data_IF_282297880078
#
_entry.id   IF_282297880078
#
_cell.length_a   1.000
_cell.length_b   1.000
_cell.length_c   1.000
_cell.angle_alpha   90.00
_cell.angle_beta   90.00
_cell.angle_gamma   90.00
#
_symmetry.space_group_name_H-M   'P 1'
#
loop_
_entity.id
_entity.type
_entity.pdbx_description
1 polymer ?
#
# COMPACT_ATOMS: atom_id res chain seq x y z
N UNK A 1 -22.53 28.99 -53.66
CA UNK A 1 -20.89 27.76 -54.11
C UNK A 1 -21.54 27.02 -52.22
N UNK A 2 -22.40 26.21 -52.10
CA UNK A 2 -22.51 25.62 -50.95
C UNK A 2 -22.23 23.42 -51.52
N UNK A 3 -20.58 23.52 -51.16
CA UNK A 3 -20.22 22.47 -51.65
C UNK A 3 -20.95 21.53 -50.58
N UNK A 4 -21.10 20.17 -51.41
CA UNK A 4 -21.93 19.22 -51.08
C UNK A 4 -20.92 18.25 -50.13
N UNK A 5 -20.99 18.63 -49.09
CA UNK A 5 -20.47 17.47 -48.18
C UNK A 5 -20.77 16.13 -48.44
N UNK A 6 -20.19 15.03 -48.78
CA UNK A 6 -20.57 14.08 -49.20
C UNK A 6 -20.91 13.07 -47.63
N UNK A 7 -21.96 12.36 -48.10
CA UNK A 7 -22.65 11.54 -47.17
C UNK A 7 -21.58 11.17 -46.10
N UNK A 8 -20.61 10.44 -47.11
CA UNK A 8 -19.59 9.81 -46.59
C UNK A 8 -18.88 10.36 -45.49
N UNK A 9 -18.77 12.05 -45.46
CA UNK A 9 -17.44 12.65 -44.41
C UNK A 9 -18.60 12.71 -43.40
N UNK A 10 -19.69 13.38 -43.45
CA UNK A 10 -20.57 13.28 -42.23
C UNK A 10 -21.28 12.14 -41.83
N UNK A 11 -20.76 10.90 -42.41
CA UNK A 11 -20.73 9.69 -41.33
C UNK A 11 -19.51 9.41 -40.95
N UNK A 12 -18.42 9.76 -41.29
CA UNK A 12 -16.76 10.04 -40.57
C UNK A 12 -17.15 10.70 -39.60
N UNK A 13 -17.45 12.20 -39.88
CA UNK A 13 -17.76 13.31 -38.80
C UNK A 13 -18.27 12.64 -37.04
N UNK A 14 -19.52 12.13 -37.63
CA UNK A 14 -20.12 11.51 -36.54
C UNK A 14 -19.71 10.36 -35.70
N UNK A 15 -19.46 9.50 -36.24
CA UNK A 15 -18.55 8.20 -35.47
C UNK A 15 -17.30 9.18 -34.76
N UNK A 16 -16.12 9.52 -35.60
CA UNK A 16 -15.62 10.49 -34.80
C UNK A 16 -15.81 11.00 -33.18
N UNK A 17 -17.12 11.76 -33.27
CA UNK A 17 -18.03 12.70 -32.59
C UNK A 17 -18.34 11.86 -31.18
N UNK A 18 -18.77 10.45 -31.77
CA UNK A 18 -19.56 9.66 -30.81
C UNK A 18 -17.89 8.88 -30.13
N UNK A 19 -16.88 8.59 -30.91
CA UNK A 19 -15.43 8.01 -30.21
C UNK A 19 -15.56 8.68 -28.94
N UNK A 20 -14.82 10.19 -29.43
CA UNK A 20 -14.80 11.28 -28.68
C UNK A 20 -15.60 11.68 -27.29
N UNK A 21 -17.16 11.62 -27.27
CA UNK A 21 -17.59 11.73 -26.80
C UNK A 21 -18.09 10.36 -25.37
N UNK A 22 -17.88 9.37 -25.92
CA UNK A 22 -17.27 8.19 -25.24
C UNK A 22 -16.41 8.20 -24.97
N UNK A 23 -15.57 8.53 -24.81
CA UNK A 23 -13.79 8.55 -24.19
C UNK A 23 -13.88 9.79 -23.50
N UNK A 24 -14.45 11.06 -24.02
CA UNK A 24 -14.74 11.92 -22.60
C UNK A 24 -15.89 11.95 -21.58
N UNK A 25 -16.75 11.18 -21.77
CA UNK A 25 -18.13 10.45 -21.25
C UNK A 25 -17.14 9.73 -19.80
N UNK A 26 -16.48 8.94 -20.08
CA UNK A 26 -15.49 7.69 -19.72
C UNK A 26 -14.24 8.07 -18.54
N UNK A 27 -13.55 8.94 -19.58
CA UNK A 27 -12.97 10.23 -18.46
C UNK A 27 -13.71 10.62 -17.09
N UNK A 28 -14.59 11.23 -17.71
CA UNK A 28 -15.30 11.84 -16.50
C UNK A 28 -16.24 11.04 -15.42
N UNK A 29 -16.50 10.17 -15.57
CA UNK A 29 -16.87 8.87 -14.88
C UNK A 29 -15.97 8.10 -14.24
N UNK A 30 -14.98 7.83 -14.76
CA UNK A 30 -13.80 7.89 -13.99
C UNK A 30 -13.20 8.70 -12.92
N UNK A 31 -13.16 9.78 -13.30
CA UNK A 31 -12.78 11.25 -12.09
C UNK A 31 -13.47 11.08 -10.72
N UNK A 32 -14.92 11.44 -11.63
CA UNK A 32 -16.37 10.93 -10.77
C UNK A 32 -16.45 9.82 -9.54
N UNK A 33 -15.73 8.61 -10.05
CA UNK A 33 -16.02 7.79 -9.05
C UNK A 33 -14.40 8.07 -8.31
N UNK A 34 -13.11 8.29 -8.97
CA UNK A 34 -12.17 8.56 -8.06
C UNK A 34 -12.27 9.80 -6.78
N UNK A 35 -12.81 10.73 -7.02
CA UNK A 35 -13.24 12.13 -6.52
C UNK A 35 -14.33 11.48 -5.11
N UNK A 36 -15.22 10.71 -5.50
CA UNK A 36 -16.06 9.98 -4.31
C UNK A 36 -15.49 9.68 -3.52
N UNK A 37 -14.82 8.12 -4.10
CA UNK A 37 -13.73 7.59 -3.21
C UNK A 37 -12.83 8.43 -2.41
N UNK A 38 -12.18 9.37 -3.26
CA UNK A 38 -10.81 10.20 -2.33
C UNK A 38 -12.12 11.12 -0.66
N UNK A 39 -13.56 11.33 -1.45
CA UNK A 39 -14.10 12.39 -0.53
C UNK A 39 -14.58 11.63 0.72
N UNK A 40 -15.20 9.75 0.40
CA UNK A 40 -15.70 9.08 1.41
C UNK A 40 -14.19 8.78 2.28
N UNK A 41 -13.27 8.38 1.85
CA UNK A 41 -11.86 8.18 3.04
C UNK A 41 -11.60 9.17 3.19
N UNK A 42 -12.21 10.60 2.97
CA UNK A 42 -11.12 12.02 3.51
C UNK A 42 -9.67 12.15 3.30
N UNK A 43 -9.17 11.78 2.32
CA UNK A 43 -7.97 11.39 1.91
C UNK A 43 -7.08 12.52 1.29
N UNK A 44 -7.80 13.94 1.12
CA UNK A 44 -7.42 15.08 0.73
C UNK A 44 -7.11 15.43 2.17
N UNK A 45 -7.60 15.20 3.24
CA UNK A 45 -7.03 15.71 4.79
C UNK A 45 -6.28 14.60 5.02
N UNK A 46 -6.11 13.45 5.07
CA UNK A 46 -5.22 12.58 5.35
C UNK A 46 -3.92 12.60 4.73
N UNK A 47 -4.02 12.92 3.50
CA UNK A 47 -3.10 13.03 3.14
C UNK A 47 -1.48 14.22 3.08
N UNK A 48 -2.54 15.46 3.53
CA UNK A 48 -1.62 16.87 4.07
C UNK A 48 -1.59 16.63 5.80
N UNK A 49 -2.23 15.75 6.29
CA UNK A 49 -1.45 15.30 7.53
C UNK A 49 -0.55 14.30 7.59
N UNK A 50 -0.42 13.44 6.94
CA UNK A 50 0.33 12.57 6.25
C UNK A 50 1.96 12.95 5.96
N UNK A 51 1.54 14.12 4.70
CA UNK A 51 3.10 14.85 4.05
C UNK A 51 3.39 15.85 5.47
N UNK A 52 2.72 16.49 6.48
CA UNK A 52 2.93 17.09 7.85
C UNK A 52 4.11 16.20 8.71
N UNK A 53 3.61 14.67 8.52
CA UNK A 53 4.45 13.67 9.27
C UNK A 53 5.22 13.24 8.92
N UNK A 54 5.54 13.18 7.85
CA UNK A 54 6.59 12.63 6.68
C UNK A 54 7.65 13.80 5.87
N UNK A 55 7.22 14.88 5.42
CA UNK A 55 7.69 16.00 4.45
C UNK A 55 9.38 15.93 4.70
N UNK A 56 9.74 15.80 6.07
CA UNK A 56 11.04 16.25 6.86
C UNK A 56 12.21 14.79 6.83
N UNK A 57 11.17 13.52 6.41
CA UNK A 57 11.61 12.42 6.49
C UNK A 57 12.49 11.67 5.38
N UNK A 58 13.80 11.49 5.19
CA UNK A 58 14.32 10.98 4.04
C UNK A 58 14.70 9.64 4.72
N UNK A 59 13.58 8.91 4.35
CA UNK A 59 13.78 7.15 4.67
C UNK A 59 14.99 6.33 4.23
N UNK A 60 15.54 6.81 2.93
CA UNK A 60 16.73 6.17 2.35
C UNK A 60 17.80 7.03 3.16
N UNK A 61 17.93 7.84 3.23
CA UNK A 61 19.37 8.20 3.88
C UNK A 61 19.26 7.75 5.19
N UNK A 62 18.26 7.64 6.34
CA UNK A 62 18.19 6.62 7.35
C UNK A 62 18.89 5.00 7.11
N UNK A 63 17.83 4.42 6.29
CA UNK A 63 18.16 3.20 5.95
C UNK A 63 19.57 2.92 5.20
N UNK A 64 20.06 3.67 4.69
CA UNK A 64 21.52 4.02 3.83
C UNK A 64 22.50 3.52 5.59
N UNK A 65 22.70 4.99 6.34
CA UNK A 65 23.08 4.75 7.75
C UNK A 65 22.96 2.76 8.49
N UNK A 66 21.36 2.60 8.61
CA UNK A 66 21.02 1.94 9.25
C UNK A 66 22.05 0.62 8.72
N UNK A 67 22.19 0.51 7.35
CA UNK A 67 22.93 -0.67 6.61
C UNK A 67 24.34 -0.65 6.91
N UNK A 68 25.22 0.76 7.18
CA UNK A 68 26.92 0.57 6.60
C UNK A 68 27.37 -0.58 7.19
N UNK A 69 27.19 -1.24 7.98
CA UNK A 69 27.69 -2.16 8.61
C UNK A 69 27.00 -4.11 8.43
N UNK A 70 25.99 -4.04 7.53
CA UNK A 70 25.33 -5.11 7.26
C UNK A 70 24.25 -5.03 6.17
N UNK A 71 25.04 -4.42 4.94
CA UNK A 71 24.57 -4.41 3.77
C UNK A 71 24.32 -5.89 2.89
N UNK A 72 23.17 -5.88 2.65
CA UNK A 72 22.54 -7.04 1.56
C UNK A 72 21.77 -6.60 0.89
N UNK A 73 21.25 -7.25 -0.29
CA UNK A 73 19.84 -7.02 -1.40
C UNK A 73 19.00 -6.97 -0.75
N UNK A 74 18.33 -7.54 0.65
CA UNK A 74 16.98 -7.33 0.91
C UNK A 74 16.74 -6.63 1.60
N UNK A 75 17.97 -5.70 1.94
CA UNK A 75 17.97 -4.73 2.86
C UNK A 75 17.83 -3.24 2.24
N UNK A 76 17.51 -3.18 0.85
CA UNK A 76 17.36 -1.98 -0.17
C UNK A 76 16.04 -1.19 0.29
N UNK A 77 16.20 0.01 0.79
CA UNK A 77 14.88 0.53 1.22
C UNK A 77 14.03 1.05 0.15
N UNK A 78 12.93 0.32 0.44
CA UNK A 78 11.97 1.77 -0.88
C UNK A 78 10.53 1.75 -0.39
N UNK A 79 9.41 2.80 -0.35
CA UNK A 79 8.26 3.15 0.04
C UNK A 79 7.29 3.24 -0.75
N UNK A 80 6.54 2.92 -0.37
CA UNK A 80 4.79 2.71 -1.11
C UNK A 80 4.27 4.74 -0.84
N UNK A 81 4.00 5.12 -1.59
CA UNK A 81 3.17 6.26 -2.00
C UNK A 81 1.93 6.68 -1.35
N UNK A 82 1.72 7.45 -0.21
CA UNK A 82 0.53 7.64 0.09
C UNK A 82 -1.15 7.04 -0.26
N UNK A 83 -1.57 8.06 -1.73
CA UNK A 83 -2.09 7.42 -2.64
C UNK A 83 -2.76 6.18 -2.81
N UNK A 84 -1.43 5.71 -3.69
CA UNK A 84 -1.41 4.45 -3.98
C UNK A 84 -1.54 3.47 -3.38
N UNK A 85 -0.92 3.68 -1.96
CA UNK A 85 -0.57 2.50 -0.83
C UNK A 85 -3.10 2.53 -0.43
N UNK A 86 -3.31 3.52 -0.19
CA UNK A 86 -4.68 3.80 -0.05
C UNK A 86 -5.49 3.16 -0.55
N UNK A 87 -5.18 3.09 -2.29
CA UNK A 87 -5.98 2.78 -3.36
C UNK A 87 -5.71 0.71 -3.30
N UNK A 88 -4.44 0.68 -3.07
CA UNK A 88 -4.03 -0.88 -2.81
C UNK A 88 -4.85 -1.46 -1.64
N UNK A 89 -5.18 -0.74 -0.69
CA UNK A 89 -5.73 -1.30 0.49
C UNK A 89 -7.18 -1.18 0.13
N UNK A 90 -7.88 -0.31 -0.35
CA UNK A 90 -9.15 -0.30 -1.19
C UNK A 90 -9.67 -1.69 -2.24
N UNK A 91 -8.87 -1.86 -2.13
CA UNK A 91 -8.92 -3.58 -3.16
C UNK A 91 -8.94 -4.55 -2.13
N UNK A 92 -9.38 -4.39 -0.64
CA UNK A 92 -9.16 -5.49 0.28
C UNK A 92 -10.50 -5.33 1.06
N UNK A 93 -11.44 -6.02 1.61
CA UNK A 93 -12.03 -6.02 2.77
C UNK A 93 -11.69 -5.41 4.11
N UNK A 94 -11.64 -4.11 4.35
CA UNK A 94 -10.84 -3.77 6.11
C UNK A 94 -12.18 -3.33 7.03
N UNK A 95 -11.92 -3.83 7.56
CA UNK A 95 -12.99 -3.96 8.96
C UNK A 95 -12.05 -4.08 10.63
N UNK A 96 -13.10 -3.39 11.36
CA UNK A 96 -12.95 -3.30 12.97
C UNK A 96 -12.36 -4.67 13.62
N UNK A 97 -12.43 -5.68 12.70
CA UNK A 97 -11.64 -6.98 13.06
C UNK A 97 -9.94 -6.93 12.32
N UNK A 98 -10.14 -6.30 11.64
CA UNK A 98 -8.56 -6.15 10.74
C UNK A 98 -7.68 -5.76 11.67
N UNK A 99 -6.48 -7.21 11.45
CA UNK A 99 -5.04 -7.01 12.04
C UNK A 99 -4.18 -6.79 11.03
N UNK A 100 -3.48 -5.12 10.95
CA UNK A 100 -2.63 -5.07 9.73
C UNK A 100 -1.50 -5.12 9.83
N UNK A 101 -0.95 -5.95 9.45
CA UNK A 101 0.80 -6.49 9.30
C UNK A 101 1.61 -5.36 8.37
N UNK A 102 2.44 -4.83 8.76
CA UNK A 102 3.41 -4.21 7.31
C UNK A 102 4.89 -4.99 7.99
N UNK A 103 5.55 -5.79 6.90
CA UNK A 103 6.73 -6.47 7.45
C UNK A 103 7.69 -6.29 6.71
N UNK A 104 8.92 -5.00 7.45
CA UNK A 104 9.90 -4.30 6.52
C UNK A 104 8.72 -2.90 6.40
N UNK A 105 8.73 -2.15 7.87
CA UNK A 105 7.67 -1.37 7.69
C UNK A 105 8.73 0.25 7.45
N UNK A 106 10.10 -0.19 7.52
CA UNK A 106 10.83 0.83 7.45
C UNK A 106 10.68 2.18 8.57
N UNK A 107 10.23 3.47 8.05
CA UNK A 107 9.65 4.10 8.84
C UNK A 107 8.38 4.72 9.24
N UNK A 108 7.62 3.46 8.77
CA UNK A 108 6.12 3.76 9.86
C UNK A 108 5.16 4.12 8.10
N UNK A 109 5.45 4.23 7.16
CA UNK A 109 4.20 5.24 6.32
C UNK A 109 3.74 4.03 6.25
N UNK A 110 3.46 2.78 5.65
CA UNK A 110 2.37 2.21 5.75
C UNK A 110 1.32 1.70 6.61
N UNK A 111 2.00 1.74 7.69
CA UNK A 111 1.22 1.30 9.03
C UNK A 111 0.41 2.06 9.72
N UNK A 112 1.25 3.57 9.82
CA UNK A 112 0.26 5.37 9.99
C UNK A 112 -0.78 5.49 8.77
N UNK A 113 -0.80 5.12 7.76
CA UNK A 113 -1.92 5.37 6.49
C UNK A 113 -2.90 4.60 6.81
N UNK A 114 -2.67 3.14 7.09
CA UNK A 114 -3.65 2.06 7.29
C UNK A 114 -4.11 2.39 8.52
N UNK A 115 -4.17 2.67 9.41
CA UNK A 115 -4.94 2.93 10.71
C UNK A 115 -5.13 4.45 10.68
N UNK A 116 -4.90 5.88 9.70
CA UNK A 116 -5.34 6.87 9.81
C UNK A 116 -6.59 6.58 8.82
N UNK A 117 -6.65 6.14 7.83
CA UNK A 117 -7.71 5.92 6.78
C UNK A 117 -8.96 4.37 6.76
N UNK A 118 -8.54 3.90 7.55
CA UNK A 118 -9.20 2.25 7.51
C UNK A 118 -9.68 1.88 9.08
N UNK A 119 -10.56 1.24 8.93
CA UNK A 119 -11.26 1.03 10.45
C UNK A 119 -10.49 -0.12 11.13
N UNK A 120 -9.45 -0.50 10.80
CA UNK A 120 -8.77 -1.89 11.99
C UNK A 120 -8.83 -1.53 12.80
N UNK A 121 -8.74 -3.07 13.82
CA UNK A 121 -8.19 -3.43 14.94
C UNK A 121 -7.15 -2.67 15.50
N UNK A 122 -6.08 -3.06 14.63
CA UNK A 122 -4.41 -2.97 14.86
C UNK A 122 -4.27 -2.56 13.75
N UNK A 123 -2.85 -1.76 13.93
CA UNK A 123 -2.03 -1.53 12.14
C UNK A 123 -0.61 -1.73 13.45
N UNK A 124 0.19 -3.02 12.67
CA UNK A 124 1.49 -3.68 13.30
C UNK A 124 2.71 -3.25 12.35
N UNK A 125 3.46 -2.16 12.57
CA UNK A 125 4.99 -2.81 11.66
C UNK A 125 6.19 -3.42 12.27
N UNK A 126 6.94 -4.23 11.96
CA UNK A 126 8.03 -4.79 12.20
C UNK A 126 9.02 -4.42 11.12
N UNK A 127 10.23 -3.87 11.80
CA UNK A 127 10.84 -3.74 11.06
C UNK A 127 12.52 -3.86 12.10
N UNK A 128 13.33 -4.45 11.20
CA UNK A 128 14.63 -4.92 11.89
C UNK A 128 15.76 -3.85 12.31
N UNK A 129 15.68 -2.81 11.31
CA UNK A 129 16.78 -2.08 11.60
C UNK A 129 16.15 -0.99 12.87
N UNK A 130 17.06 -0.60 13.88
CA UNK A 130 16.46 -0.07 14.67
C UNK A 130 16.55 1.39 14.91
N UNK A 131 17.22 2.33 13.90
CA UNK A 131 17.37 3.87 13.33
C UNK A 131 15.98 3.86 12.15
N UNK A 132 15.48 2.77 11.96
CA UNK A 132 14.30 2.85 10.94
C UNK A 132 12.94 2.87 12.18
N UNK A 133 13.10 2.07 12.60
CA UNK A 133 12.00 1.76 13.88
C UNK A 133 11.97 3.01 15.03
N UNK A 134 12.90 3.27 15.14
CA UNK A 134 12.90 4.68 16.15
C UNK A 134 12.48 5.92 15.37
N UNK A 135 12.72 5.67 14.13
CA UNK A 135 11.90 6.87 13.00
C UNK A 135 10.32 6.56 13.09
N UNK A 136 9.91 5.47 13.11
CA UNK A 136 8.58 5.31 13.09
C UNK A 136 8.04 5.48 14.25
N UNK A 137 8.47 5.43 15.56
CA UNK A 137 7.86 5.35 16.63
C UNK A 137 7.85 6.61 16.84
N UNK A 138 8.81 7.84 16.76
CA UNK A 138 8.68 9.08 16.57
C UNK A 138 7.37 9.34 15.67
N UNK A 139 7.38 9.13 14.27
CA UNK A 139 5.95 10.17 13.85
C UNK A 139 4.95 9.45 14.22
N UNK A 140 4.47 8.43 14.98
CA UNK A 140 3.74 7.82 15.70
C UNK A 140 3.32 8.79 16.52
N UNK A 141 4.42 9.38 17.98
CA UNK A 141 4.49 9.73 18.56
C UNK A 141 3.40 11.36 18.21
N UNK A 142 3.87 12.05 16.96
CA UNK A 142 3.85 13.24 16.46
C UNK A 142 2.48 12.82 16.16
N UNK A 143 2.02 11.89 15.57
CA UNK A 143 0.47 11.48 14.49
C UNK A 143 -0.24 11.53 16.34
N UNK A 144 0.04 10.85 17.67
CA UNK A 144 -0.65 11.15 18.61
C UNK A 144 -1.19 12.57 19.46
N UNK A 145 -0.03 13.58 19.21
CA UNK A 145 -0.43 14.71 19.48
C UNK A 145 -1.24 15.38 17.97
N UNK A 146 -1.34 15.09 17.28
CA UNK A 146 -2.27 16.01 16.52
C UNK A 146 -4.01 15.80 16.76
N UNK A 147 -4.76 16.61 16.61
CA UNK A 147 -5.91 16.85 16.78
C UNK A 147 -6.96 15.89 15.31
N UNK A 148 -7.67 15.15 16.30
CA UNK A 148 -8.14 14.03 15.46
C UNK A 148 -7.57 12.59 15.15
N UNK A 149 -6.63 12.60 15.84
CA UNK A 149 -5.67 11.22 15.53
C UNK A 149 -5.43 10.45 16.33
N UNK A 150 -5.75 11.03 17.42
CA UNK A 150 -5.52 10.34 19.13
C UNK A 150 -5.51 9.18 19.01
N UNK A 151 -7.20 8.88 18.58
CA UNK A 151 -8.07 7.15 18.39
C UNK A 151 -7.20 6.70 17.68
N UNK A 152 -6.98 6.96 16.28
CA UNK A 152 -6.01 5.89 15.55
C UNK A 152 -4.59 5.66 15.44
N UNK A 153 -3.96 6.31 16.44
CA UNK A 153 -2.71 6.19 16.84
C UNK A 153 -2.78 5.52 18.32
N UNK A 154 -4.02 5.06 19.04
CA UNK A 154 -3.50 4.09 19.71
C UNK A 154 -3.91 2.70 19.31
N UNK A 155 -4.11 2.31 17.69
CA UNK A 155 -4.14 1.21 17.42
C UNK A 155 -2.64 0.88 16.45
N UNK A 156 -2.03 1.70 16.86
CA UNK A 156 -0.23 1.22 15.77
C UNK A 156 0.24 1.41 17.06
N UNK A 157 1.36 0.11 16.56
CA UNK A 157 3.03 -0.19 17.59
C UNK A 157 3.44 -0.98 16.36
N UNK A 158 5.06 -1.03 16.64
CA UNK A 158 5.87 -0.59 15.81
C UNK A 158 6.73 -1.94 17.00
N UNK A 159 7.16 -2.62 16.26
CA UNK A 159 8.07 -3.80 17.04
C UNK A 159 9.76 -3.82 16.44
N UNK A 160 10.41 -3.76 17.32
CA UNK A 160 11.84 -4.11 16.59
C UNK A 160 12.01 -5.55 16.54
N UNK A 161 12.28 -6.10 15.22
CA UNK A 161 12.45 -7.55 14.90
C UNK A 161 12.62 -8.00 13.63
N UNK A 162 13.21 -9.32 13.68
CA UNK A 162 12.65 -10.15 11.86
C UNK A 162 11.65 -10.48 12.21
N UNK A 163 10.60 -10.12 11.24
CA UNK A 163 9.90 -10.60 10.72
C UNK A 163 9.55 -12.23 10.34
N UNK A 164 10.57 -12.83 10.27
CA UNK A 164 10.41 -14.51 10.56
C UNK A 164 10.25 -14.93 11.53
N UNK A 165 10.85 -14.10 12.61
CA UNK A 165 10.69 -14.81 14.30
C UNK A 165 9.71 -14.12 15.08
N UNK A 166 9.79 -13.08 14.77
CA UNK A 166 7.74 -12.10 15.58
C UNK A 166 6.60 -12.81 15.12
N UNK A 167 6.48 -13.04 16.67
CA UNK A 167 4.84 -13.42 16.76
C UNK A 167 4.17 -12.43 15.64
N UNK A 168 3.11 -13.27 14.77
CA UNK A 168 2.32 -13.03 13.36
C UNK A 168 0.81 -13.89 13.38
N UNK A 169 0.47 -14.61 14.54
CA UNK A 169 -0.36 -15.18 15.40
C UNK A 169 -2.02 -14.33 14.86
N UNK A 170 -2.19 -13.44 15.24
CA UNK A 170 -2.92 -12.28 14.90
C UNK A 170 -3.21 -11.67 13.93
N UNK A 171 -2.12 -12.11 12.47
CA UNK A 171 -2.34 -10.97 11.75
C UNK A 171 -3.44 -11.66 10.72
N UNK A 172 -4.66 -10.90 10.10
CA UNK A 172 -5.41 -11.36 9.66
C UNK A 172 -4.99 -10.68 8.43
N UNK A 173 -4.27 -9.28 7.65
CA UNK A 173 -4.17 -9.00 6.63
C UNK A 173 -2.61 -8.67 6.67
N UNK A 174 -1.87 -9.08 5.61
CA UNK A 174 -0.08 -8.86 5.86
C UNK A 174 0.10 -7.70 4.20
N UNK A 175 0.84 -7.12 4.25
CA UNK A 175 1.65 -6.21 3.64
C UNK A 175 3.19 -6.37 3.32
N UNK A 176 3.35 -6.33 2.39
CA UNK A 176 5.53 -6.85 2.25
C UNK A 176 5.59 -5.90 0.83
N UNK A 177 6.46 -5.36 1.29
CA UNK A 177 7.38 -4.67 -0.11
C UNK A 177 8.43 -5.99 -0.33
N UNK A 178 8.19 -7.23 -1.19
CA UNK A 178 8.75 -7.91 -1.61
C UNK A 178 9.83 -8.05 -2.47
N UNK A 179 10.43 -6.34 -3.04
CA UNK A 179 10.66 -6.41 -4.43
C UNK A 179 12.14 -6.84 -4.47
N UNK A 180 13.00 -6.88 -2.72
CA UNK A 180 14.53 -7.06 -2.75
C UNK A 180 14.30 -8.94 -2.30
N UNK A 181 13.23 -9.17 -1.31
CA UNK A 181 13.76 -10.48 -1.00
C UNK A 181 13.55 -11.67 -1.85
N UNK A 182 14.73 -12.61 -1.76
CA UNK A 182 14.85 -13.00 -2.55
C UNK A 182 15.51 -14.84 -2.00
N UNK A 183 15.67 -15.91 -2.88
CA UNK A 183 16.20 -17.15 -2.11
C UNK A 183 15.25 -17.43 -0.79
N UNK A 184 16.00 -18.11 0.07
CA UNK A 184 15.83 -18.74 1.33
C UNK A 184 15.23 -17.92 2.38
N UNK A 185 15.03 -16.47 2.29
CA UNK A 185 14.69 -15.57 2.83
C UNK A 185 12.97 -15.41 3.01
N UNK A 186 12.80 -15.33 1.17
CA UNK A 186 11.54 -15.35 0.43
C UNK A 186 10.99 -16.53 0.71
N UNK A 187 11.28 -17.76 0.65
CA UNK A 187 10.79 -19.10 1.00
C UNK A 187 10.58 -19.39 2.27
N UNK A 188 11.19 -18.78 3.13
CA UNK A 188 10.87 -18.76 4.49
C UNK A 188 9.55 -18.39 4.75
N UNK A 189 9.64 -16.77 4.44
CA UNK A 189 8.59 -16.13 4.42
C UNK A 189 7.00 -16.79 3.88
N UNK A 190 7.65 -17.10 2.73
CA UNK A 190 6.41 -18.16 2.18
C UNK A 190 5.50 -19.19 3.33
N UNK A 191 6.62 -20.08 3.88
CA UNK A 191 6.30 -21.24 4.59
C UNK A 191 5.33 -20.55 5.76
N UNK A 192 6.17 -19.71 6.18
CA UNK A 192 5.52 -18.85 7.66
C UNK A 192 3.81 -18.57 7.13
N UNK A 193 4.10 -17.71 6.30
CA UNK A 193 2.23 -17.04 5.96
C UNK A 193 1.77 -18.22 5.86
N UNK A 194 2.01 -19.31 4.93
CA UNK A 194 0.95 -20.46 4.88
C UNK A 194 0.92 -21.02 6.57
N UNK A 195 1.65 -20.87 7.63
CA UNK A 195 1.34 -21.51 8.75
C UNK A 195 0.46 -20.60 9.34
N UNK A 196 0.33 -19.50 9.12
CA UNK A 196 -0.61 -18.51 10.09
C UNK A 196 -1.96 -18.84 10.00
N UNK A 197 -2.86 -18.62 11.28
CA UNK A 197 -4.07 -19.37 11.20
C UNK A 197 -5.10 -18.35 10.96
N UNK A 198 -5.32 -17.25 11.25
CA UNK A 198 -5.84 -16.07 11.44
C UNK A 198 -5.89 -15.53 10.03
N UNK A 199 -4.51 -15.41 8.97
CA UNK A 199 -4.26 -14.68 8.24
C UNK A 199 -5.19 -14.70 6.91
N UNK A 200 -5.77 -13.84 6.09
CA UNK A 200 -6.62 -14.28 5.24
C UNK A 200 -6.36 -13.42 4.10
N UNK A 201 -5.88 -12.50 4.59
CA UNK A 201 -5.35 -11.35 2.65
C UNK A 201 -3.60 -11.57 3.58
N UNK A 202 -2.93 -11.56 1.76
CA UNK A 202 -1.11 -10.96 1.35
C UNK A 202 -1.54 -10.18 0.50
N UNK A 203 -0.97 -8.89 0.61
CA UNK A 203 -0.65 -8.04 -0.59
C UNK A 203 1.07 -7.90 -0.43
N UNK A 204 1.61 -8.46 -1.48
CA UNK A 204 3.01 -8.65 -2.00
C UNK A 204 2.92 -7.81 -3.20
N UNK A 205 4.70 -6.98 -3.05
CA UNK A 205 4.69 -5.98 -4.16
C UNK A 205 6.07 -7.09 -5.06
N UNK A 206 6.29 -6.74 -6.62
CA UNK A 206 6.77 -7.26 -7.58
C UNK A 206 7.17 -9.14 -7.15
N UNK A 207 6.57 -9.45 -6.58
CA UNK A 207 6.65 -11.05 -6.27
C UNK A 207 5.11 -11.63 -6.50
N UNK A 208 4.72 -13.07 -6.98
CA UNK A 208 3.80 -13.31 -6.60
C UNK A 208 4.29 -14.37 -5.38
N UNK A 209 2.81 -14.63 -3.95
CA UNK A 209 3.10 -15.88 -3.23
C UNK A 209 3.43 -17.15 -3.98
N UNK A 210 4.09 -17.77 -3.59
CA UNK A 210 4.67 -19.61 -3.66
C UNK A 210 3.70 -20.05 -2.56
N UNK A 211 2.28 -20.21 -2.68
CA UNK A 211 1.28 -21.03 -1.49
C UNK A 211 0.52 -21.97 -2.16
N UNK A 212 0.20 -22.94 -1.64
CA UNK A 212 -1.05 -23.94 -1.72
C UNK A 212 -2.12 -23.94 -0.92
N UNK A 213 -2.15 -22.42 -0.17
CA UNK A 213 -3.27 -21.79 0.66
C UNK A 213 -3.93 -20.70 0.37
N UNK A 214 -3.07 -20.11 -0.22
CA UNK A 214 -3.39 -18.70 -0.69
C UNK A 214 -3.54 -17.91 -2.36
N UNK A 215 -4.33 -17.94 -2.77
CA UNK A 215 -4.67 -17.67 -4.39
C UNK A 215 -4.37 -16.37 -4.65
N UNK A 216 -3.86 -16.14 -6.47
CA UNK A 216 -4.00 -14.72 -6.51
C UNK A 216 -5.09 -14.31 -6.88
N UNK A 217 -6.26 -13.22 -6.26
CA UNK A 217 -7.29 -13.05 -6.51
C UNK A 217 -7.26 -11.41 -7.92
N UNK A 218 -5.98 -10.69 -7.55
CA UNK A 218 -5.98 -9.22 -8.22
C UNK A 218 -4.64 -8.94 -8.29
N UNK A 219 -4.06 -8.40 -9.03
CA UNK A 219 -3.12 -7.87 -9.64
C UNK A 219 -3.04 -6.16 -10.14
N UNK A 220 -2.50 -5.29 -9.55
CA UNK A 220 -2.60 -3.62 -9.78
C UNK A 220 -1.32 -3.11 -9.53
N UNK A 221 -1.22 -2.12 -10.49
CA UNK A 221 -0.24 -1.61 -10.83
C UNK A 221 0.12 -0.59 -9.58
N UNK A 222 0.94 -0.45 -8.76
CA UNK A 222 1.12 1.25 -7.68
C UNK A 222 2.78 1.62 -8.26
N UNK A 223 2.60 3.02 -7.38
CA UNK A 223 3.60 3.58 -7.33
C UNK A 223 4.33 3.89 -6.10
N UNK A 224 5.55 2.93 -6.57
CA UNK A 224 6.87 3.41 -5.02
C UNK A 224 7.37 4.42 -5.36
N UNK A 225 8.47 4.79 -4.48
CA UNK A 225 9.78 5.44 -4.64
C UNK A 225 10.50 5.61 -5.39
N UNK A 226 10.75 4.31 -6.01
CA UNK A 226 11.23 4.08 -7.23
C UNK A 226 11.20 4.11 -7.98
N UNK A 227 9.90 3.91 -8.81
CA UNK A 227 9.21 3.48 -9.77
C UNK A 227 8.07 2.82 -9.79
N UNK A 228 7.12 2.48 -10.88
CA UNK A 228 6.00 1.34 -10.77
C UNK A 228 6.33 0.03 -11.03
N UNK A 229 6.10 -0.57 -9.54
CA UNK A 229 5.65 -1.92 -9.57
C UNK A 229 4.45 -3.06 -9.86
N UNK A 230 4.66 -3.98 -9.79
CA UNK A 230 2.93 -4.68 -9.81
C UNK A 230 2.77 -4.98 -8.26
N UNK A 231 1.43 -4.81 -7.87
CA UNK A 231 1.16 -5.40 -6.38
C UNK A 231 -0.39 -6.82 -6.98
N UNK A 232 0.53 -7.34 -5.95
CA UNK A 232 -0.61 -9.21 -5.77
C UNK A 232 -1.23 -8.97 -4.66
N UNK A 233 -2.55 -9.35 -4.63
CA UNK A 233 -3.67 -9.32 -3.39
C UNK A 233 -3.90 -11.45 -3.81
N UNK A 234 -3.61 -11.99 -2.68
CA UNK A 234 -3.74 -13.26 -2.53
C UNK A 234 -4.57 -13.20 -1.12
N UNK A 235 -5.74 -14.22 -1.26
CA UNK A 235 -6.73 -14.51 -0.12
C UNK A 235 -6.63 -15.77 -0.04
N UNK A 236 -6.78 -15.95 1.17
CA UNK A 236 -6.48 -17.60 1.64
C UNK A 236 -7.93 -18.50 0.86
N UNK A 237 -7.95 -19.54 0.82
CA UNK A 237 -8.93 -20.47 -0.02
C UNK A 237 -9.29 -21.76 1.31
N UNK A 238 -10.52 -21.38 1.49
CA UNK A 238 -11.45 -22.02 2.73
C UNK A 238 -11.17 -23.89 2.05
#
# INVERSE_FOLDING_TARGET
>A
MLDFISSKTLFLCLILFLILFWLCFGKARKELRINRWQKKLNLKHHARIFHLLYGDVNGFMISQQARKNRDAIEYVYGEIEFLPFTALLSMVNIDHNTVFYDLGSGTGKAVVACAMVYPVHKSIGIELFPNLHQCACERLQKLAAMEGYTESSKKISFILGDFLTVDLSEATLIFINSSTLFGATWEALNTRLNSLPQLSTVITTSKTLSSSRFKLVTRAKIQMSWGVVFAFIHKREN
#
